data_IF_528735958187
#
_entry.id   IF_528735958187
#
_cell.length_a   1.000
_cell.length_b   1.000
_cell.length_c   1.000
_cell.angle_alpha   90.00
_cell.angle_beta   90.00
_cell.angle_gamma   90.00
#
_symmetry.space_group_name_H-M   'P 1'
#
loop_
_entity.id
_entity.type
_entity.pdbx_description
1 polymer ?
#
# COMPACT_ATOMS: atom_id res chain seq x y z
N UNK A 1 41.40 -2.60 15.69
CA UNK A 1 40.33 -3.56 14.54
C UNK A 1 39.22 -3.10 15.92
N UNK A 2 38.34 -1.95 14.75
CA UNK A 2 36.75 -1.78 15.71
C UNK A 2 35.64 -1.23 14.32
N UNK A 3 35.04 -2.67 13.86
CA UNK A 3 34.35 -3.15 12.72
C UNK A 3 32.90 -3.61 13.67
N UNK A 4 31.70 -2.35 14.32
CA UNK A 4 31.05 -3.48 14.58
C UNK A 4 29.64 -1.67 14.94
N UNK A 5 30.02 -1.05 14.29
CA UNK A 5 29.43 0.28 14.55
C UNK A 5 28.17 0.59 13.33
N UNK A 6 28.22 -0.27 12.02
CA UNK A 6 27.98 0.34 10.56
C UNK A 6 26.47 -0.34 10.64
N UNK A 7 26.19 -1.58 11.06
CA UNK A 7 25.11 -2.27 10.82
C UNK A 7 23.81 -1.80 11.56
N UNK A 8 23.50 -1.08 12.43
CA UNK A 8 22.70 -0.29 13.06
C UNK A 8 21.77 0.61 12.05
N UNK A 9 22.63 1.83 11.44
CA UNK A 9 22.27 2.66 11.06
C UNK A 9 21.92 2.03 9.22
N UNK A 10 22.58 1.28 8.58
CA UNK A 10 22.08 0.79 7.39
C UNK A 10 20.57 -0.04 7.45
N UNK A 11 20.79 -0.98 8.64
CA UNK A 11 19.29 -1.57 8.81
C UNK A 11 17.77 -0.17 9.13
N UNK A 12 18.19 0.26 9.88
CA UNK A 12 17.26 1.59 9.99
C UNK A 12 16.57 1.91 8.76
N UNK A 13 18.01 2.54 7.98
CA UNK A 13 17.49 3.23 7.04
C UNK A 13 17.17 2.54 6.14
N UNK A 14 17.17 0.87 5.44
CA UNK A 14 16.50 -0.11 4.88
C UNK A 14 15.34 -0.33 5.38
N UNK A 15 15.16 -0.38 6.43
CA UNK A 15 13.57 -0.35 6.96
C UNK A 15 12.54 0.66 7.02
N UNK A 16 13.29 1.98 7.17
CA UNK A 16 12.91 3.08 7.02
C UNK A 16 12.16 3.20 5.39
N UNK A 17 13.01 2.74 4.24
CA UNK A 17 12.66 2.60 3.11
C UNK A 17 11.90 1.44 2.46
N UNK A 18 11.80 0.47 3.16
CA UNK A 18 10.79 -0.86 2.62
C UNK A 18 9.80 -0.30 3.42
N UNK A 19 9.53 0.55 4.30
CA UNK A 19 8.15 0.96 4.71
C UNK A 19 6.77 0.86 4.05
N UNK A 20 6.95 2.15 2.96
CA UNK A 20 5.70 1.92 2.02
C UNK A 20 5.36 0.24 1.31
N UNK A 21 6.91 -0.19 0.45
CA UNK A 21 6.56 -1.60 0.16
C UNK A 21 5.91 -2.42 1.65
N UNK A 22 5.89 -1.65 2.88
CA UNK A 22 5.22 -2.96 3.58
C UNK A 22 3.70 -2.79 3.45
N UNK A 23 3.81 -1.33 3.62
CA UNK A 23 2.08 -0.93 3.91
C UNK A 23 1.43 -1.32 2.28
N UNK A 24 2.01 -1.43 0.96
CA UNK A 24 1.39 -2.17 0.10
C UNK A 24 1.06 -3.00 0.27
N UNK A 25 2.25 -3.68 0.94
CA UNK A 25 2.04 -5.95 0.70
C UNK A 25 0.79 -6.25 1.89
N UNK A 26 0.43 -5.08 2.81
CA UNK A 26 -0.47 -5.47 3.91
C UNK A 26 -1.68 -4.94 3.29
N UNK A 27 -2.30 -4.17 2.49
CA UNK A 27 -2.79 -3.55 1.81
C UNK A 27 -3.88 -4.69 0.77
N UNK A 28 -2.19 -5.07 -0.06
CA UNK A 28 -2.67 -5.83 -0.69
C UNK A 28 -3.07 -7.38 -0.19
N UNK A 29 -2.82 -8.00 0.54
CA UNK A 29 -2.93 -9.23 1.38
C UNK A 29 -4.56 -8.89 2.01
N UNK A 30 -4.37 -8.13 2.63
CA UNK A 30 -5.72 -7.58 3.28
C UNK A 30 -7.03 -7.39 2.39
N UNK A 31 -6.86 -7.03 1.59
CA UNK A 31 -7.63 -6.16 0.44
C UNK A 31 -7.89 -8.18 -0.19
N UNK A 32 -7.26 -8.95 -0.86
CA UNK A 32 -7.30 -10.26 -0.94
C UNK A 32 -8.06 -10.76 -0.20
N UNK A 33 -7.46 -11.03 0.85
CA UNK A 33 -7.97 -11.89 2.27
C UNK A 33 -9.52 -12.25 2.65
N UNK A 34 -9.74 -10.29 2.85
CA UNK A 34 -11.07 -9.80 3.19
C UNK A 34 -11.91 -9.98 1.85
N UNK A 35 -11.80 -9.91 0.48
CA UNK A 35 -12.59 -10.72 -0.65
C UNK A 35 -12.60 -11.86 -0.55
N UNK A 36 -12.32 -12.57 -0.09
CA UNK A 36 -12.14 -14.32 0.14
C UNK A 36 -13.42 -14.61 0.85
N UNK A 37 -12.90 -13.86 2.05
CA UNK A 37 -13.57 -14.01 3.14
C UNK A 37 -15.20 -13.72 3.29
N UNK A 38 -15.43 -12.50 2.53
CA UNK A 38 -16.49 -11.75 2.22
C UNK A 38 -17.40 -12.32 1.19
N UNK A 39 -16.65 -12.91 -0.18
CA UNK A 39 -17.29 -14.35 -0.75
C UNK A 39 -17.55 -15.33 -0.29
N UNK A 40 -16.68 -16.17 0.46
CA UNK A 40 -17.03 -17.20 1.38
C UNK A 40 -18.78 -17.06 2.53
N UNK A 41 -18.47 -16.18 2.89
CA UNK A 41 -19.77 -15.66 4.72
C UNK A 41 -20.99 -14.89 3.64
N UNK A 42 -20.45 -14.55 2.56
CA UNK A 42 -21.83 -13.85 1.62
C UNK A 42 -22.06 -12.53 2.56
N UNK A 43 -21.37 -12.21 3.30
CA UNK A 43 -21.67 -10.98 4.91
C UNK A 43 -22.14 -9.65 4.33
N UNK A 44 -21.78 -9.46 2.66
CA UNK A 44 -21.78 -8.01 2.17
C UNK A 44 -22.53 -7.90 0.51
N UNK A 45 -23.59 -9.12 1.00
CA UNK A 45 -24.92 -8.97 -0.10
C UNK A 45 -25.46 -7.91 -0.18
N UNK A 46 -25.67 -6.76 1.03
CA UNK A 46 -25.57 -5.31 0.71
C UNK A 46 -25.69 -4.62 -0.35
N UNK A 47 -26.43 -4.84 -1.17
CA UNK A 47 -26.61 -3.10 -2.10
C UNK A 47 -26.82 -1.64 -1.46
N UNK A 48 -25.51 -1.21 -1.41
CA UNK A 48 -25.84 0.35 -0.72
C UNK A 48 -25.37 1.73 -1.74
N UNK A 49 -26.11 2.45 -2.44
CA UNK A 49 -26.24 3.19 -3.35
C UNK A 49 -25.95 2.29 -4.64
N UNK A 50 -26.63 1.43 -4.66
CA UNK A 50 -26.45 0.81 -5.83
C UNK A 50 -25.11 0.10 -6.30
N UNK A 51 -24.04 -0.12 -5.37
CA UNK A 51 -22.86 -0.84 -5.52
C UNK A 51 -23.17 -1.62 -4.41
N UNK A 52 -21.95 -2.34 -4.33
CA UNK A 52 -22.13 -3.82 -3.49
C UNK A 52 -21.26 -2.85 -2.54
N UNK A 53 -21.87 -3.09 -0.87
CA UNK A 53 -21.25 -2.94 0.01
C UNK A 53 -19.44 -2.95 0.52
N UNK A 54 -19.18 -4.65 -0.47
CA UNK A 54 -17.85 -4.83 -0.26
C UNK A 54 -16.88 -3.65 -1.25
N UNK A 55 -17.16 -3.03 -2.46
CA UNK A 55 -16.51 -2.27 -3.14
C UNK A 55 -16.49 -0.81 -2.28
N UNK A 56 -17.31 -0.95 -1.45
CA UNK A 56 -17.22 1.22 -0.74
C UNK A 56 -16.43 0.46 0.42
N UNK A 57 -16.00 -0.32 0.98
CA UNK A 57 -14.92 -0.76 1.62
C UNK A 57 -13.66 -0.99 1.64
N UNK A 58 -13.30 -1.73 0.00
CA UNK A 58 -12.34 -1.49 -0.59
C UNK A 58 -11.68 -0.46 -1.25
N UNK A 59 -12.75 0.74 -1.55
CA UNK A 59 -12.42 1.98 -1.94
C UNK A 59 -12.14 2.99 -0.91
N UNK A 60 -12.54 2.59 0.59
CA UNK A 60 -11.85 3.37 1.50
C UNK A 60 -10.50 3.00 2.02
N UNK A 61 -10.64 1.74 2.06
CA UNK A 61 -8.89 0.88 2.54
C UNK A 61 -8.19 1.64 1.04
N UNK A 62 -8.43 1.68 -0.22
CA UNK A 62 -7.79 1.92 -1.49
C UNK A 62 -7.21 3.17 -0.76
N UNK A 63 -8.17 4.26 -0.61
CA UNK A 63 -8.29 5.62 -0.45
C UNK A 63 -7.51 5.62 0.61
N UNK A 64 -7.27 5.40 1.51
CA UNK A 64 -6.93 6.00 3.20
C UNK A 64 -5.06 5.30 2.24
N UNK A 65 -5.43 3.48 2.08
CA UNK A 65 -3.57 3.52 1.45
C UNK A 65 -3.02 4.22 0.94
N UNK A 66 -3.55 4.58 -0.23
CA UNK A 66 -3.33 5.92 -0.88
C UNK A 66 -2.72 7.41 -0.41
N UNK A 67 -3.67 7.79 0.46
CA UNK A 67 -3.31 9.07 0.83
C UNK A 67 -2.40 8.85 1.78
N UNK A 68 -2.34 7.54 3.10
CA UNK A 68 -1.03 7.42 3.65
C UNK A 68 0.36 7.28 2.81
N UNK A 69 0.36 7.00 1.76
CA UNK A 69 1.42 6.74 0.41
C UNK A 69 2.05 8.43 0.20
N UNK A 70 0.96 8.88 0.00
CA UNK A 70 1.15 9.81 -0.91
C UNK A 70 1.75 11.04 0.21
N UNK A 71 1.43 11.13 1.69
CA UNK A 71 1.91 11.62 2.91
C UNK A 71 3.20 11.31 3.14
N UNK A 72 3.18 10.10 2.82
CA UNK A 72 5.21 9.54 3.10
C UNK A 72 5.87 10.21 1.76
N UNK A 73 5.25 10.19 -0.06
CA UNK A 73 6.02 10.74 -0.49
C UNK A 73 6.56 12.12 -0.71
N UNK A 74 5.19 12.92 0.15
CA UNK A 74 5.28 14.14 -0.19
C UNK A 74 6.34 14.32 1.31
N UNK A 75 6.66 13.86 2.24
CA UNK A 75 7.56 13.90 3.70
C UNK A 75 8.66 13.57 3.04
N UNK A 76 9.04 12.50 2.22
CA UNK A 76 10.18 12.03 1.23
C UNK A 76 10.59 12.88 0.44
N UNK A 77 9.75 13.82 -0.32
CA UNK A 77 10.38 15.15 -1.19
C UNK A 77 10.33 15.73 -0.49
N UNK A 78 10.41 16.88 0.62
CA UNK A 78 10.41 17.59 1.19
C UNK A 78 11.89 17.77 2.35
N UNK A 79 12.26 16.11 2.36
CA UNK A 79 13.78 15.62 3.37
C UNK A 79 14.90 15.99 2.09
N UNK A 80 14.08 15.01 1.07
CA UNK A 80 15.00 15.08 -0.56
C UNK A 80 15.68 16.55 -0.99
N UNK A 81 14.45 17.44 -1.07
CA UNK A 81 14.88 19.07 -1.43
C UNK A 81 16.03 19.57 -0.52
N UNK A 82 15.91 19.16 0.93
CA UNK A 82 17.22 19.80 1.49
C UNK A 82 18.46 18.71 1.59
N UNK A 83 18.76 17.79 1.00
CA UNK A 83 19.98 16.85 1.15
C UNK A 83 20.13 16.29 -0.03
N UNK A 84 20.41 17.13 -1.19
CA UNK A 84 20.44 16.94 -2.61
C UNK A 84 21.81 15.70 -3.09
N UNK A 85 22.68 15.43 -1.77
CA UNK A 85 23.68 14.69 -2.13
C UNK A 85 23.90 13.48 -2.14
N UNK A 86 22.90 13.02 -1.59
CA UNK A 86 22.60 11.60 -0.29
C UNK A 86 22.01 10.85 -1.31
N UNK A 87 22.41 9.28 -1.42
CA UNK A 87 21.65 8.18 -2.64
C UNK A 87 20.40 7.48 -1.03
N UNK A 88 20.39 7.76 -0.28
CA UNK A 88 19.32 7.08 0.65
C UNK A 88 17.66 8.24 0.28
N UNK A 89 17.91 9.50 0.32
CA UNK A 89 16.54 10.13 0.04
C UNK A 89 15.94 9.75 -1.24
N UNK A 90 16.87 9.07 -2.32
CA UNK A 90 16.36 8.66 -3.47
C UNK A 90 15.79 7.29 -3.70
N UNK A 91 16.30 6.67 -2.88
CA UNK A 91 15.41 5.31 -2.65
C UNK A 91 14.40 4.89 -1.56
N UNK A 92 14.13 5.94 -0.88
CA UNK A 92 12.87 6.03 -0.22
C UNK A 92 12.05 6.95 -1.22
N UNK A 93 12.22 7.86 -2.21
CA UNK A 93 11.18 8.35 -3.17
C UNK A 93 10.73 7.16 -4.40
N UNK A 94 12.11 6.44 -4.91
CA UNK A 94 11.68 5.39 -5.89
C UNK A 94 10.67 4.25 -4.90
N UNK A 95 10.57 3.69 -3.69
CA UNK A 95 10.27 2.55 -3.15
C UNK A 95 8.45 3.74 -2.63
N UNK A 96 8.40 4.64 -2.48
CA UNK A 96 7.09 4.94 -2.16
C UNK A 96 6.06 5.21 -3.28
N UNK A 97 7.01 5.89 -4.54
CA UNK A 97 6.84 5.67 -5.58
C UNK A 97 6.46 4.19 -6.25
N UNK A 98 6.85 2.93 -6.33
CA UNK A 98 6.85 1.99 -6.48
C UNK A 98 5.60 1.52 -5.77
N UNK A 99 5.52 1.93 -4.71
CA UNK A 99 4.32 1.03 -3.48
C UNK A 99 2.75 1.89 -4.19
N UNK A 100 3.15 3.43 -4.70
CA UNK A 100 2.08 3.97 -5.10
C UNK A 100 1.65 3.52 -6.42
N UNK A 101 2.07 3.20 -7.36
CA UNK A 101 1.89 2.83 -8.56
C UNK A 101 1.40 1.18 -8.16
N UNK A 102 2.24 0.57 -7.37
CA UNK A 102 1.64 -1.12 -6.96
C UNK A 102 0.36 -1.04 -6.75
N UNK A 103 -0.16 0.28 -5.52
CA UNK A 103 -1.64 -0.11 -5.40
C UNK A 103 -2.00 0.51 -5.99
N UNK A 104 -2.10 2.04 -6.97
CA UNK A 104 -3.28 1.70 -7.83
C UNK A 104 -3.49 0.42 -8.86
N UNK A 105 -2.20 -0.46 -9.70
CA UNK A 105 -2.22 -1.54 -9.83
C UNK A 105 -3.13 -2.75 -9.55
N UNK A 106 -2.91 -2.96 -8.11
CA UNK A 106 -3.69 -3.69 -7.38
C UNK A 106 -5.43 -3.16 -7.20
N UNK A 107 -5.52 -1.62 -7.03
CA UNK A 107 -6.94 -1.76 -6.82
C UNK A 107 -7.71 -1.71 -8.28
N UNK A 108 -7.24 -1.44 -9.53
CA UNK A 108 -7.49 -1.77 -11.34
C UNK A 108 -8.37 -3.14 -10.97
N UNK A 109 -8.05 -4.49 -10.86
CA UNK A 109 -8.77 -5.68 -11.22
C UNK A 109 -9.95 -5.08 -9.79
N UNK A 110 -9.84 -4.86 -8.55
CA UNK A 110 -10.82 -5.02 -7.55
C UNK A 110 -12.09 -4.04 -7.95
N UNK A 111 -11.74 -2.67 -9.32
CA UNK A 111 -12.92 -2.00 -9.74
C UNK A 111 -13.16 -2.62 -10.61
N UNK A 112 -12.61 -3.56 -11.65
CA UNK A 112 -13.14 -4.02 -12.84
C UNK A 112 -13.96 -5.41 -12.85
N UNK A 113 -13.50 -6.00 -12.33
CA UNK A 113 -13.90 -7.38 -11.76
C UNK A 113 -15.15 -7.37 -10.91
N UNK A 114 -16.22 -8.33 -11.03
CA UNK A 114 -17.16 -8.67 -10.48
C UNK A 114 -17.14 -9.30 -9.18
N UNK A 115 -16.94 -8.89 -8.15
CA UNK A 115 -16.71 -9.31 -6.93
C UNK A 115 -16.48 -10.87 -6.17
N UNK A 116 -17.60 -11.10 -6.70
CA UNK A 116 -18.01 -12.67 -6.55
C UNK A 116 -18.96 -13.02 -7.70
N UNK A 117 -18.55 -13.99 -8.34
CA UNK A 117 -19.17 -15.02 -9.46
C UNK A 117 -19.21 -16.83 -8.69
N UNK A 118 -20.17 -16.85 -7.66
CA UNK A 118 -20.18 -17.88 -7.76
C UNK A 118 -21.74 -18.67 -8.19
N UNK A 119 -21.70 -18.74 -9.47
CA UNK A 119 -22.93 -19.70 -10.25
C UNK A 119 -23.22 -20.91 -9.58
N UNK A 120 -24.13 -20.71 -8.41
CA UNK A 120 -24.30 -22.47 -7.93
C UNK A 120 -25.73 -22.50 -9.35
#
# INVERSE_FOLDING_TARGET
MKAAGLRSPFFALLASASLPLWVWALYFFGSYAFLALACDQQWLEGVWLGMRTLRWVLLLAGGLTVALLLVLLARACSRTRQDTGRLAPKVRLASALLALVATVWTALPLLWLPSCHFTA
#
